data_IF_738642383364
#
_entry.id   IF_738642383364
#
_cell.length_a   1.000
_cell.length_b   1.000
_cell.length_c   1.000
_cell.angle_alpha   90.00
_cell.angle_beta   90.00
_cell.angle_gamma   90.00
#
_symmetry.space_group_name_H-M   'P 1'
#
loop_
_entity.id
_entity.type
_entity.pdbx_description
1 polymer ?
#
# COMPACT_ATOMS: atom_id res chain seq x y z
N UNK A 1 13.42 11.03 -17.65
CA UNK A 1 13.97 10.97 -16.84
C UNK A 1 13.36 9.96 -15.95
N UNK A 2 13.27 8.55 -15.95
CA UNK A 2 12.79 7.70 -14.67
C UNK A 2 13.40 7.45 -13.86
N UNK A 3 13.05 8.33 -12.33
CA UNK A 3 13.52 8.22 -11.59
C UNK A 3 13.31 6.48 -10.55
N UNK A 4 13.60 5.84 -11.12
CA UNK A 4 13.45 4.35 -10.40
C UNK A 4 13.91 4.42 -8.87
N UNK A 5 12.95 5.06 -7.96
CA UNK A 5 13.91 4.72 -6.22
C UNK A 5 13.42 4.02 -6.26
N UNK A 6 14.46 3.12 -5.13
CA UNK A 6 14.26 2.45 -4.29
C UNK A 6 13.77 2.89 -3.25
N UNK A 7 12.80 2.84 -2.74
CA UNK A 7 12.21 3.53 -1.26
C UNK A 7 12.20 2.62 0.02
N UNK A 8 12.80 2.57 0.84
CA UNK A 8 11.97 2.04 1.92
C UNK A 8 11.18 2.82 3.01
N UNK A 9 10.17 2.02 3.06
CA UNK A 9 8.35 2.47 4.00
C UNK A 9 7.62 1.55 4.61
N UNK A 10 7.11 2.28 5.49
CA UNK A 10 5.72 1.50 6.59
C UNK A 10 4.53 1.86 6.22
N UNK A 11 3.95 0.82 6.15
CA UNK A 11 2.34 1.12 6.01
C UNK A 11 1.72 2.30 7.57
N UNK A 12 1.30 3.04 7.23
CA UNK A 12 1.02 3.58 8.22
C UNK A 12 -0.72 3.65 8.26
N UNK A 13 -1.31 3.08 7.82
CA UNK A 13 -2.81 3.02 7.38
C UNK A 13 -3.16 2.07 6.44
N UNK A 14 -4.18 1.14 6.66
CA UNK A 14 -5.03 0.24 5.94
C UNK A 14 -6.63 0.78 6.09
N UNK A 15 -7.19 1.17 4.87
CA UNK A 15 -8.75 1.29 4.75
C UNK A 15 -9.62 0.42 3.54
N UNK A 16 -10.30 -0.22 3.83
CA UNK A 16 -11.22 -0.80 3.09
C UNK A 16 -12.45 -0.04 2.98
N UNK A 17 -12.99 0.51 2.02
CA UNK A 17 -14.43 1.50 1.79
C UNK A 17 -15.32 1.37 0.58
N UNK A 18 -16.78 1.76 0.86
CA UNK A 18 -17.32 2.02 -0.48
C UNK A 18 -17.13 2.81 -1.27
N UNK A 19 -16.70 2.42 -2.54
CA UNK A 19 -15.90 3.81 -3.11
C UNK A 19 -17.11 4.78 -3.53
N UNK A 20 -16.62 5.64 -4.55
CA UNK A 20 -17.96 6.87 -4.74
C UNK A 20 -17.17 7.67 -6.05
N UNK A 21 -18.40 8.44 -6.61
CA UNK A 21 -18.37 9.15 -7.67
C UNK A 21 -17.91 7.99 -9.29
N UNK A 22 -16.40 7.97 -9.54
CA UNK A 22 -16.02 7.16 -10.69
C UNK A 22 -15.72 5.47 -10.31
N UNK A 23 -16.04 5.23 -8.91
CA UNK A 23 -15.46 3.96 -8.23
C UNK A 23 -17.05 3.71 -7.43
N UNK A 24 -17.97 3.88 -8.23
CA UNK A 24 -19.30 3.82 -7.46
C UNK A 24 -19.41 1.99 -7.63
N UNK A 25 -20.34 1.47 -6.92
CA UNK A 25 -20.01 -0.29 -6.74
C UNK A 25 -19.15 -0.78 -6.28
N UNK A 26 -17.70 -0.40 -6.44
CA UNK A 26 -16.56 -0.78 -6.05
C UNK A 26 -16.02 -0.28 -4.91
N UNK A 27 -15.26 -1.64 -4.16
CA UNK A 27 -14.79 -1.58 -2.90
C UNK A 27 -13.72 -0.84 -3.02
N UNK A 28 -12.97 -0.15 -1.70
CA UNK A 28 -11.62 0.66 -2.47
C UNK A 28 -11.11 0.61 -1.18
N UNK A 29 -10.26 -0.55 -1.32
CA UNK A 29 -8.90 -1.06 -0.52
C UNK A 29 -7.72 0.14 -0.57
N UNK A 30 -7.38 1.10 0.22
CA UNK A 30 -6.18 1.63 0.33
C UNK A 30 -5.05 1.79 1.67
N UNK A 31 -3.86 1.05 1.18
CA UNK A 31 -2.90 0.96 1.69
C UNK A 31 -1.72 2.61 2.05
N UNK A 32 -1.54 3.41 3.44
CA UNK A 32 -0.68 4.76 3.37
C UNK A 32 0.59 3.74 3.71
N UNK A 33 1.16 4.83 3.03
CA UNK A 33 2.94 4.59 3.27
C UNK A 33 3.37 5.90 3.52
N UNK A 34 4.19 5.73 4.47
CA UNK A 34 5.47 6.87 4.96
C UNK A 34 7.01 5.83 4.16
N UNK A 35 7.59 7.16 3.59
CA UNK A 35 8.81 6.62 3.18
C UNK A 35 9.89 7.00 4.65
N UNK A 36 10.30 5.74 4.89
CA UNK A 36 11.27 5.63 6.13
C UNK A 36 12.89 5.81 5.83
N UNK A 37 13.44 5.48 4.30
CA UNK A 37 14.68 5.77 3.75
C UNK A 37 14.26 5.69 2.61
N UNK A 38 15.56 6.75 2.06
CA UNK A 38 15.76 7.57 0.53
C UNK A 38 15.59 8.66 0.43
N UNK A 39 15.60 9.10 -1.02
CA UNK A 39 15.04 10.37 -1.34
C UNK A 39 14.12 11.18 -0.92
N UNK A 40 13.03 10.29 -1.12
CA UNK A 40 11.93 11.04 -0.54
C UNK A 40 11.58 10.96 0.90
N UNK A 41 12.17 10.61 2.13
CA UNK A 41 11.85 10.54 3.29
C UNK A 41 10.69 11.48 3.90
N UNK A 42 10.10 11.06 4.75
CA UNK A 42 8.71 11.76 5.43
C UNK A 42 7.76 11.72 4.32
N UNK A 43 8.01 11.57 3.03
CA UNK A 43 6.64 11.35 2.32
C UNK A 43 5.72 10.44 2.29
N UNK A 44 4.47 10.83 2.27
CA UNK A 44 3.35 9.80 2.92
C UNK A 44 3.07 9.59 0.86
N UNK A 45 2.65 8.32 0.81
CA UNK A 45 2.15 7.71 -0.83
C UNK A 45 0.33 6.61 -0.17
N UNK A 46 0.24 6.44 -1.02
CA UNK A 46 -1.26 6.05 -1.13
C UNK A 46 -1.49 4.65 -2.27
N UNK A 47 -1.66 3.55 -2.21
CA UNK A 47 -1.96 2.70 -3.17
C UNK A 47 -3.14 2.37 -3.20
N UNK A 48 -3.85 1.95 -4.29
CA UNK A 48 -5.22 2.20 -3.96
C UNK A 48 -5.83 0.53 -4.85
N UNK A 49 -6.60 0.23 -4.16
CA UNK A 49 -6.81 -1.39 -5.03
C UNK A 49 -8.71 -1.42 -4.95
N UNK A 50 -8.88 -1.79 -6.32
CA UNK A 50 -10.57 -1.41 -6.72
C UNK A 50 -11.36 -2.70 -7.22
N UNK A 51 -12.02 -3.44 -6.59
CA UNK A 51 -13.12 -4.38 -6.64
C UNK A 51 -14.11 -4.38 -6.78
N UNK A 52 -15.12 -5.32 -6.80
CA UNK A 52 -15.99 -5.96 -6.21
C UNK A 52 -16.06 -7.31 -5.91
N UNK A 53 -16.55 -8.35 -6.53
CA UNK A 53 -16.76 -9.75 -5.81
C UNK A 53 -15.09 -10.23 -5.80
N UNK A 54 -13.99 -9.87 -6.95
CA UNK A 54 -12.89 -10.81 -7.17
C UNK A 54 -11.72 -9.64 -6.72
N UNK A 55 -10.94 -10.58 -5.85
CA UNK A 55 -9.62 -9.38 -5.90
C UNK A 55 -8.61 -9.30 -6.72
N UNK A 56 -7.86 -8.12 -7.38
CA UNK A 56 -7.34 -7.70 -8.03
C UNK A 56 -5.98 -8.56 -7.52
N UNK A 57 -5.63 -9.22 -8.74
CA UNK A 57 -4.15 -9.68 -8.30
C UNK A 57 -3.48 -9.22 -8.09
N UNK A 58 -2.50 -8.02 -8.10
CA UNK A 58 -1.58 -7.24 -7.68
C UNK A 58 -2.10 -6.79 -6.20
N UNK A 59 -3.59 -6.71 -6.02
CA UNK A 59 -3.39 -6.64 -4.08
C UNK A 59 -3.40 -8.07 -3.78
N UNK A 60 -3.59 -8.76 -4.15
CA UNK A 60 -3.39 -10.31 -3.48
C UNK A 60 -1.78 -10.88 -3.19
N UNK A 61 -0.98 -10.30 -4.46
CA UNK A 61 0.34 -10.52 -4.20
C UNK A 61 0.83 -9.25 -3.55
N UNK A 62 0.66 -7.98 -3.61
CA UNK A 62 1.01 -6.84 -2.39
C UNK A 62 1.44 -7.95 -1.16
N UNK A 63 0.20 -7.89 -0.77
CA UNK A 63 -0.43 -8.70 0.43
C UNK A 63 0.53 -9.82 0.96
N UNK A 64 0.92 -10.50 0.18
CA UNK A 64 1.38 -11.55 0.12
C UNK A 64 2.98 -11.18 0.27
N UNK A 65 3.29 -10.22 -0.02
CA UNK A 65 4.61 -9.72 -0.17
C UNK A 65 4.85 -9.26 1.38
N UNK A 66 3.69 -8.70 1.70
CA UNK A 66 3.49 -7.94 3.33
C UNK A 66 3.61 -9.10 4.32
N UNK A 67 3.94 -10.53 3.89
CA UNK A 67 3.30 -11.81 4.90
C UNK A 67 1.89 -12.02 5.19
N UNK A 68 1.05 -11.62 4.06
CA UNK A 68 -0.54 -12.14 4.87
C UNK A 68 -1.41 -12.40 3.21
N UNK A 69 -1.86 -13.66 3.65
CA UNK A 69 -2.68 -14.12 2.02
C UNK A 69 -3.85 -13.46 2.14
N UNK A 70 -4.42 -13.59 1.43
CA UNK A 70 -5.86 -13.08 1.20
C UNK A 70 -6.31 -13.86 -0.23
N UNK A 71 -7.43 -14.11 -0.07
CA UNK A 71 -8.82 -14.93 -1.13
C UNK A 71 -9.57 -14.66 -1.52
N UNK A 72 -10.24 -13.48 -0.54
CA UNK A 72 -11.40 -12.98 -1.59
C UNK A 72 -11.50 -11.65 -0.35
N UNK A 73 -12.59 -10.32 -0.88
CA UNK A 73 -13.29 -9.30 -0.24
C UNK A 73 -12.96 -9.76 1.09
N UNK A 74 -13.59 -10.53 1.89
CA UNK A 74 -14.23 -10.67 3.14
C UNK A 74 -12.85 -10.55 3.98
N UNK A 75 -12.07 -11.78 3.56
CA UNK A 75 -10.39 -11.80 4.08
C UNK A 75 -9.42 -10.31 4.34
N UNK A 76 -9.91 -9.67 3.37
CA UNK A 76 -9.35 -8.00 3.30
C UNK A 76 -9.44 -7.38 4.21
N UNK A 77 -11.02 -7.45 4.60
CA UNK A 77 -11.43 -6.95 5.75
C UNK A 77 -11.07 -6.83 7.39
N UNK A 78 -10.78 -8.22 7.52
CA UNK A 78 -10.26 -8.88 8.38
C UNK A 78 -8.81 -8.57 8.55
N UNK A 79 -7.95 -8.89 7.73
CA UNK A 79 -6.68 -8.59 7.72
C UNK A 79 -5.74 -7.03 7.51
N UNK A 80 -6.50 -6.34 6.86
CA UNK A 80 -5.14 -5.20 6.34
C UNK A 80 -4.69 -4.52 7.74
N UNK A 81 -5.63 -4.41 8.29
CA UNK A 81 -4.83 -3.79 10.02
C UNK A 81 -3.98 -4.57 10.43
N UNK A 82 -3.37 -5.61 10.45
CA UNK A 82 -2.31 -6.01 10.64
C UNK A 82 -1.26 -5.74 9.77
N UNK A 83 -1.46 -5.34 8.31
CA UNK A 83 -0.56 -4.46 7.42
C UNK A 83 0.19 -3.73 8.07
N UNK A 84 -0.64 -2.61 9.20
CA UNK A 84 0.08 -1.46 9.65
C UNK A 84 1.23 -2.27 10.76
N UNK A 85 2.07 -0.96 10.05
CA UNK A 85 3.65 -1.19 10.81
C UNK A 85 4.57 -2.13 10.05
N UNK A 86 4.13 -2.90 9.00
CA UNK A 86 5.02 -3.50 7.78
C UNK A 86 5.93 -2.69 6.66
N UNK A 87 7.17 -2.93 7.41
CA UNK A 87 8.21 -2.18 6.41
C UNK A 87 8.07 -2.91 4.78
N UNK A 88 8.12 -2.58 4.27
CA UNK A 88 8.80 -2.87 2.81
C UNK A 88 9.53 -1.97 1.98
N UNK A 89 10.01 -2.58 0.53
CA UNK A 89 10.66 -1.55 -0.15
C UNK A 89 10.08 -1.34 -1.22
N UNK A 90 9.71 -0.46 -1.41
CA UNK A 90 8.72 0.24 -2.60
C UNK A 90 9.69 0.97 -4.05
N UNK A 91 9.52 0.53 -4.95
CA UNK A 91 9.60 0.72 -6.27
C UNK A 91 8.82 2.24 -6.61
N UNK A 92 8.66 3.23 -6.79
CA UNK A 92 8.39 4.37 -7.39
C UNK A 92 8.55 4.27 -8.74
N UNK A 93 7.35 4.65 -9.71
CA UNK A 93 8.12 4.98 -11.24
C UNK A 93 6.13 5.48 -11.55
N UNK A 94 6.68 6.90 -12.10
CA UNK A 94 6.03 8.00 -12.85
C UNK A 94 5.19 8.18 -14.34
N UNK A 95 4.16 7.37 -14.90
CA UNK A 95 3.71 6.76 -15.66
C UNK A 95 2.90 7.96 -15.80
N UNK A 96 2.95 8.47 -17.33
CA UNK A 96 1.49 9.46 -17.48
C UNK A 96 1.09 10.58 -16.70
N UNK A 97 2.67 10.92 -15.70
CA UNK A 97 2.03 12.00 -14.51
C UNK A 97 1.72 11.19 -13.35
N UNK A 98 1.57 10.11 -13.53
CA UNK A 98 0.93 9.51 -12.00
C UNK A 98 1.97 8.70 -11.33
N UNK A 99 1.76 8.74 -10.27
CA UNK A 99 2.94 7.72 -9.36
C UNK A 99 2.48 6.88 -8.96
N UNK A 100 3.20 5.72 -9.78
CA UNK A 100 2.84 4.01 -8.76
C UNK A 100 3.27 3.63 -8.26
N UNK A 101 3.19 3.04 -6.81
CA UNK A 101 3.63 2.33 -6.18
C UNK A 101 3.81 0.65 -6.51
N UNK A 102 5.15 0.20 -6.23
CA UNK A 102 5.39 -1.61 -6.49
C UNK A 102 5.78 -2.14 -5.12
N UNK A 103 5.20 -2.50 -4.59
CA UNK A 103 5.68 -3.57 -3.72
C UNK A 103 6.80 -4.08 -3.71
N UNK A 104 7.92 -4.64 -3.36
CA UNK A 104 9.14 -4.96 -3.15
C UNK A 104 8.76 -6.18 -2.23
N UNK A 105 10.22 -6.63 -1.89
CA UNK A 105 10.34 -7.29 -0.49
C UNK A 105 9.79 -6.50 0.75
N UNK A 106 9.22 -7.33 1.79
CA UNK A 106 8.96 -6.97 2.77
C UNK A 106 10.53 -7.44 3.68
N UNK A 107 10.52 -6.55 4.82
CA UNK A 107 12.22 -6.19 5.29
C UNK A 107 11.66 -6.34 6.53
N UNK A 108 10.57 -6.14 7.28
CA UNK A 108 10.09 -6.21 9.23
C UNK A 108 9.15 -5.12 9.21
N UNK A 109 9.09 -5.57 10.68
CA UNK A 109 8.06 -4.58 11.41
C UNK A 109 8.40 -3.49 11.72
N UNK A 110 8.10 -2.30 12.15
CA UNK A 110 8.17 -1.12 13.10
C UNK A 110 7.08 -0.25 13.40
N UNK A 111 6.98 0.89 14.56
CA UNK A 111 6.00 1.30 14.87
C UNK A 111 5.62 2.83 13.93
N UNK A 112 4.40 2.69 13.48
CA UNK A 112 4.74 3.83 12.32
C UNK A 112 4.54 5.14 13.30
N UNK A 113 4.00 5.79 14.62
CA UNK A 113 4.00 6.61 15.39
C UNK A 113 5.54 6.50 15.41
N UNK A 114 6.67 6.56 15.06
CA UNK A 114 7.81 6.86 15.41
C UNK A 114 8.34 7.67 14.45
N UNK A 115 7.50 7.94 12.94
CA UNK A 115 7.81 8.54 11.70
C UNK A 115 7.17 9.31 11.10
N UNK A 116 6.04 9.58 11.97
CA UNK A 116 5.29 10.89 12.05
C UNK A 116 5.76 11.85 12.36
N UNK A 117 5.91 12.61 11.47
CA UNK A 117 6.90 14.32 12.33
C UNK A 117 5.76 14.88 12.85
N UNK A 118 6.23 15.54 13.74
CA UNK A 118 5.63 16.49 14.86
C UNK A 118 5.28 17.61 14.39
#
# INVERSE_FOLDING_TARGET
MLQDGNQLAIVTAAKSEAGRGKADGLTVCELTWMIIAGDQIGQSLATRYFYEDQLPRRLMDDFLRLGLRVRGPEEVDKVRDQLVGRIARLTLKTDEGKQRVYVGNYVGCGDPAQYHPA
#
